data_IF_060334951554
#
_entry.id   IF_060334951554
#
_cell.length_a   1.000
_cell.length_b   1.000
_cell.length_c   1.000
_cell.angle_alpha   90.00
_cell.angle_beta   90.00
_cell.angle_gamma   90.00
#
_symmetry.space_group_name_H-M   'P 1'
#
loop_
_entity.id
_entity.type
_entity.pdbx_description
1 polymer ?
#
# COMPACT_ATOMS: atom_id res chain seq x y z
N UNK A 1 1.65 4.74 5.46
CA UNK A 1 1.50 5.07 4.20
C UNK A 1 2.33 3.82 3.64
N UNK A 2 2.43 3.55 2.42
CA UNK A 2 3.41 2.06 1.96
C UNK A 2 4.03 2.63 0.77
N UNK A 3 5.26 2.22 0.83
CA UNK A 3 6.52 2.68 -0.39
C UNK A 3 7.34 0.87 -0.47
N UNK A 4 8.79 1.20 -1.49
CA UNK A 4 8.23 -0.06 -1.93
C UNK A 4 7.51 -1.48 -3.39
N UNK A 5 6.99 -0.37 -3.70
CA UNK A 5 6.45 -0.81 -4.61
C UNK A 5 6.73 -0.87 -5.84
N UNK A 6 6.24 -2.21 -6.92
CA UNK A 6 6.60 -1.69 -8.03
C UNK A 6 5.59 -0.98 -9.09
N UNK A 7 6.40 -0.79 -9.74
CA UNK A 7 5.63 0.26 -10.91
C UNK A 7 4.55 0.08 -11.39
N UNK A 8 4.36 -1.25 -11.74
CA UNK A 8 2.81 -1.94 -12.46
C UNK A 8 1.69 -2.14 -11.42
N UNK A 9 2.03 -1.95 -9.88
CA UNK A 9 1.54 -2.00 -9.31
C UNK A 9 0.26 -1.02 -9.00
N UNK A 10 -1.18 -1.53 -8.93
CA UNK A 10 -1.90 -0.64 -8.69
C UNK A 10 -3.00 -0.74 -8.05
N UNK A 11 -3.79 0.72 -7.28
CA UNK A 11 -4.60 0.81 -6.15
C UNK A 11 -5.37 -0.67 -6.57
N UNK A 12 -6.04 -1.13 -7.22
CA UNK A 12 -6.68 -2.29 -7.09
C UNK A 12 -6.17 -3.78 -7.21
N UNK A 13 -4.78 -3.86 -7.01
CA UNK A 13 -4.07 -5.08 -6.63
C UNK A 13 -3.29 -4.99 -5.26
N UNK A 14 -3.59 -3.56 -4.66
CA UNK A 14 -3.20 -2.63 -3.06
C UNK A 14 -4.67 -3.17 -2.35
N UNK A 15 -5.82 -2.94 -2.68
CA UNK A 15 -6.92 -3.12 -2.39
C UNK A 15 -7.53 -4.24 -1.71
N UNK A 16 -7.27 -5.33 -2.57
CA UNK A 16 -7.54 -6.99 -1.45
C UNK A 16 -6.46 -6.82 -0.37
N UNK A 17 -5.47 -6.49 -1.17
CA UNK A 17 -4.12 -7.13 -0.29
C UNK A 17 -4.16 -6.32 1.14
N UNK A 18 -4.54 -5.06 1.12
CA UNK A 18 -4.93 -4.27 2.41
C UNK A 18 -6.34 -4.65 3.10
N UNK A 19 -7.14 -4.86 2.05
CA UNK A 19 -8.11 -5.53 2.60
C UNK A 19 -8.33 -6.85 3.29
N UNK A 20 -7.53 -7.77 3.43
CA UNK A 20 -7.44 -8.96 3.70
C UNK A 20 -6.81 -8.83 5.08
N UNK A 21 -6.37 -7.55 5.65
CA UNK A 21 -6.30 -6.90 7.66
C UNK A 21 -7.50 -6.13 7.89
N UNK A 22 -8.18 -5.33 7.02
CA UNK A 22 -9.17 -4.66 7.77
C UNK A 22 -9.61 -4.14 6.51
N UNK A 23 -11.17 -3.34 6.56
CA UNK A 23 -11.62 -2.23 5.62
C UNK A 23 -11.17 -1.49 5.57
N UNK A 24 -10.50 -0.77 4.41
CA UNK A 24 -9.72 -0.19 3.64
C UNK A 24 -10.78 1.09 3.16
N UNK A 25 -10.72 2.38 3.71
CA UNK A 25 -11.65 3.67 3.06
C UNK A 25 -10.91 3.85 1.81
N UNK A 26 -9.71 4.15 1.61
CA UNK A 26 -8.69 5.11 0.94
C UNK A 26 -7.82 4.06 0.41
N UNK A 27 -6.96 4.37 -1.10
CA UNK A 27 -6.04 4.15 -1.24
C UNK A 27 -5.75 4.91 -2.73
N UNK A 28 -4.49 5.02 -2.44
CA UNK A 28 -3.91 6.23 -3.73
C UNK A 28 -2.48 6.07 -4.04
N UNK A 29 -2.30 5.89 -4.97
CA UNK A 29 -0.72 5.55 -5.83
C UNK A 29 -0.11 6.86 -5.50
N UNK A 30 1.12 7.25 -5.26
CA UNK A 30 1.86 8.58 -6.01
C UNK A 30 2.05 8.16 -7.14
N UNK A 31 2.03 8.96 -8.26
CA UNK A 31 2.70 8.39 -9.66
C UNK A 31 2.96 9.91 -9.99
N UNK A 32 4.54 9.91 -10.57
CA UNK A 32 5.11 11.06 -11.10
C UNK A 32 3.92 11.76 -12.10
N UNK A 33 3.67 12.57 -12.72
CA UNK A 33 2.80 13.73 -13.18
C UNK A 33 3.34 13.61 -14.58
N UNK A 34 4.48 14.03 -14.69
CA UNK A 34 5.33 14.16 -15.81
C UNK A 34 5.69 12.96 -16.74
N UNK A 35 6.19 12.06 -15.94
CA UNK A 35 6.46 10.51 -16.62
C UNK A 35 4.97 9.37 -16.06
N UNK A 36 4.10 9.40 -15.87
CA UNK A 36 3.27 8.76 -15.59
C UNK A 36 3.32 7.88 -14.51
N UNK A 37 4.91 7.32 -14.26
CA UNK A 37 5.36 6.56 -13.61
C UNK A 37 5.06 6.31 -12.15
N UNK A 38 4.88 5.23 -11.66
CA UNK A 38 4.54 5.28 -10.24
C UNK A 38 5.96 5.39 -9.58
N UNK A 39 5.39 6.29 -8.54
CA UNK A 39 6.93 6.38 -7.22
C UNK A 39 7.74 5.08 -6.50
N UNK A 40 6.49 4.31 -6.76
CA UNK A 40 6.66 2.93 -6.23
C UNK A 40 6.35 3.28 -4.22
N UNK A 41 5.49 4.34 -4.10
CA UNK A 41 5.44 4.52 -2.89
C UNK A 41 3.44 5.35 -2.89
N UNK A 42 2.89 5.16 -1.64
CA UNK A 42 1.59 5.77 -1.94
C UNK A 42 0.65 5.81 -0.61
N UNK A 43 -0.50 6.02 -0.49
CA UNK A 43 -1.17 6.25 0.92
C UNK A 43 -2.28 5.30 1.09
N UNK A 44 -2.60 4.11 1.85
CA UNK A 44 -3.36 3.46 2.51
C UNK A 44 -4.08 4.11 3.80
N UNK A 45 -5.22 4.40 3.71
CA UNK A 45 -6.14 5.09 4.75
C UNK A 45 -7.27 3.71 4.85
N UNK A 46 -7.14 3.50 6.25
CA UNK A 46 -8.21 2.23 7.21
C UNK A 46 -9.29 2.85 7.89
N UNK A 47 -10.24 2.57 7.81
CA UNK A 47 -11.51 2.72 8.64
C UNK A 47 -11.30 3.09 9.87
N UNK A 48 -10.50 2.21 10.67
CA UNK A 48 -9.77 2.11 11.66
C UNK A 48 -7.94 1.78 11.95
N UNK A 49 -7.62 2.44 12.93
CA UNK A 49 -5.97 2.79 13.29
C UNK A 49 -5.64 1.06 13.58
N UNK A 50 -7.18 0.47 14.23
CA UNK A 50 -6.40 -0.44 15.04
C UNK A 50 -5.89 -1.49 13.41
N UNK A 51 -6.60 -1.51 12.62
CA UNK A 51 -6.47 -2.37 11.38
C UNK A 51 -4.72 -1.95 10.49
N UNK A 52 -5.10 -0.57 10.83
CA UNK A 52 -3.85 0.10 10.28
C UNK A 52 -2.30 -0.47 10.84
N UNK A 53 -2.23 -0.28 11.96
CA UNK A 53 -1.24 -0.84 13.34
C UNK A 53 -0.94 -2.54 12.52
N UNK A 54 -2.07 -3.25 12.83
CA UNK A 54 -2.20 -4.85 12.65
C UNK A 54 -1.37 -5.22 11.14
N UNK A 55 -2.04 -3.68 9.41
CA UNK A 55 -1.25 -3.96 8.76
C UNK A 55 -0.08 -4.05 8.36
N UNK A 56 0.84 -2.95 9.67
CA UNK A 56 1.88 -2.38 9.55
C UNK A 56 2.58 -3.78 10.15
N UNK A 57 2.37 -4.60 11.03
CA UNK A 57 2.82 -6.01 11.45
C UNK A 57 2.80 -6.88 10.81
N UNK A 58 1.67 -7.08 10.08
CA UNK A 58 1.60 -8.24 9.21
C UNK A 58 1.70 -8.42 7.95
N UNK A 59 1.51 -6.73 7.02
CA UNK A 59 1.62 -6.70 5.56
C UNK A 59 3.10 -6.17 5.35
N UNK A 60 3.75 -5.55 6.50
CA UNK A 60 5.17 -5.07 6.14
C UNK A 60 6.39 -6.57 5.65
N UNK A 61 7.07 -6.22 4.49
CA UNK A 61 7.81 -6.91 4.16
C UNK A 61 7.27 -8.16 3.38
N UNK A 62 5.94 -8.37 3.01
CA UNK A 62 5.17 -8.93 2.55
C UNK A 62 5.65 -9.04 0.82
N UNK A 63 5.88 -9.94 -0.22
CA UNK A 63 6.06 -9.44 -1.03
C UNK A 63 4.97 -9.37 -1.90
N UNK A 64 4.66 -8.30 -2.76
CA UNK A 64 3.72 -7.69 -3.56
C UNK A 64 4.08 -7.71 -5.01
N UNK A 65 3.86 -8.54 -5.78
CA UNK A 65 5.05 -8.45 -7.27
C UNK A 65 6.14 -9.28 -7.09
N UNK A 66 6.57 -9.73 -6.18
CA UNK A 66 8.02 -9.90 -6.25
C UNK A 66 8.60 -9.35 -5.21
N UNK A 67 8.31 -8.06 -4.83
CA UNK A 67 9.08 -7.28 -4.11
C UNK A 67 8.57 -6.86 -2.72
N UNK A 68 9.36 -6.66 -2.01
CA UNK A 68 8.81 -6.89 -0.43
C UNK A 68 8.39 -4.96 -0.25
N UNK A 69 6.53 -5.26 -0.10
CA UNK A 69 6.15 -3.77 0.57
C UNK A 69 6.74 -3.75 1.74
N UNK A 70 6.78 -1.98 1.86
CA UNK A 70 7.14 -1.33 3.18
C UNK A 70 6.21 -0.48 4.15
N UNK A 71 5.50 -0.70 4.65
CA UNK A 71 4.05 -0.03 5.57
C UNK A 71 4.85 0.69 6.78
N UNK A 72 4.52 2.32 6.87
CA UNK A 72 5.08 2.48 7.65
C UNK A 72 3.90 3.43 8.30
N UNK A 73 3.45 4.13 9.56
CA UNK A 73 3.04 4.67 10.61
C UNK A 73 3.32 6.81 9.89
N UNK A 74 2.65 7.24 9.15
CA UNK A 74 2.90 8.88 8.78
C UNK A 74 1.66 9.55 8.89
#
# INVERSE_FOLDING_TARGET
FFANVRYDVTEDTLKPFFGAVGPVTHVKIVRDSFTGQSKGYGFCTYSDPLYATTALRSLDGQPVEGRPIRLDDA
#
